data_IF_497279729494
#
_entry.id   IF_497279729494
#
_cell.length_a   1.000
_cell.length_b   1.000
_cell.length_c   1.000
_cell.angle_alpha   90.00
_cell.angle_beta   90.00
_cell.angle_gamma   90.00
#
_symmetry.space_group_name_H-M   'P 1'
#
loop_
_entity.id
_entity.type
_entity.pdbx_description
1 polymer ?
#
# COMPACT_ATOMS: atom_id res chain seq x y z
N UNK A 1 6.43 11.70 -16.05
CA UNK A 1 5.26 11.35 -15.33
C UNK A 1 3.94 11.61 -15.84
N UNK A 2 2.34 11.19 -16.24
CA UNK A 2 1.06 11.83 -16.64
C UNK A 2 0.61 12.55 -15.09
N UNK A 3 -0.37 13.31 -15.44
CA UNK A 3 -0.76 14.16 -14.42
C UNK A 3 -1.36 13.37 -12.83
N UNK A 4 -2.18 12.14 -13.63
CA UNK A 4 -2.88 10.94 -12.96
C UNK A 4 -1.82 10.25 -11.80
N UNK A 5 -1.07 9.84 -12.75
CA UNK A 5 0.12 9.07 -11.72
C UNK A 5 0.35 9.87 -10.98
N UNK A 6 1.05 11.05 -10.81
CA UNK A 6 1.49 11.78 -9.85
C UNK A 6 0.52 12.50 -8.63
N UNK A 7 -0.77 12.82 -9.26
CA UNK A 7 -2.11 12.53 -8.19
C UNK A 7 -2.19 11.38 -7.45
N UNK A 8 -2.34 10.43 -8.08
CA UNK A 8 -2.15 8.99 -7.50
C UNK A 8 -1.43 8.81 -6.53
N UNK A 9 0.05 9.11 -6.75
CA UNK A 9 1.19 8.98 -5.94
C UNK A 9 1.15 9.82 -4.71
N UNK A 10 0.76 11.22 -4.85
CA UNK A 10 0.50 11.91 -4.05
C UNK A 10 -0.88 11.72 -2.82
N UNK A 11 -1.86 11.24 -3.59
CA UNK A 11 -2.75 10.34 -3.01
C UNK A 11 -2.42 9.55 -1.57
N UNK A 12 -1.40 8.44 -2.29
CA UNK A 12 -0.66 7.69 -1.67
C UNK A 12 0.01 8.20 -0.03
N UNK A 13 0.75 9.21 -0.51
CA UNK A 13 1.70 9.83 0.53
C UNK A 13 0.67 10.36 1.91
N UNK A 14 -0.34 11.10 1.24
CA UNK A 14 -1.46 12.02 2.12
C UNK A 14 -1.84 10.42 3.00
N UNK A 15 -2.32 9.55 2.18
CA UNK A 15 -2.79 8.38 2.97
C UNK A 15 -1.95 7.89 4.53
N UNK A 16 -0.65 7.78 3.97
CA UNK A 16 0.04 7.48 4.76
C UNK A 16 0.58 8.33 6.32
N UNK A 17 0.39 9.75 6.06
CA UNK A 17 0.26 10.70 6.98
C UNK A 17 -1.12 10.73 7.81
N UNK A 18 -1.77 10.54 6.93
CA UNK A 18 -3.39 11.01 7.93
C UNK A 18 -3.39 9.52 8.54
N UNK A 19 -3.39 8.36 8.40
CA UNK A 19 -3.38 6.85 8.83
C UNK A 19 -3.69 6.71 10.69
N UNK A 20 -4.85 6.57 11.07
CA UNK A 20 -5.18 6.34 12.43
C UNK A 20 -4.57 5.51 13.13
N UNK A 21 -4.38 5.13 14.11
CA UNK A 21 -3.55 4.26 15.04
C UNK A 21 -4.54 3.15 14.82
N UNK A 22 -5.81 3.03 14.75
CA UNK A 22 -6.57 2.01 14.51
C UNK A 22 -7.30 2.17 13.22
N UNK A 23 -7.10 1.31 12.47
CA UNK A 23 -7.48 1.37 10.65
C UNK A 23 -8.23 0.29 10.49
N UNK A 24 -9.55 0.61 10.10
CA UNK A 24 -10.81 0.91 10.24
C UNK A 24 -10.60 0.54 8.62
N UNK A 25 -11.36 -0.57 8.01
CA UNK A 25 -12.23 -1.39 6.46
C UNK A 25 -11.27 -0.14 5.39
N UNK A 26 -12.24 1.07 5.99
CA UNK A 26 -12.41 2.12 4.81
C UNK A 26 -10.72 2.83 4.20
N UNK A 27 -9.94 2.33 5.24
CA UNK A 27 -8.60 2.99 4.80
C UNK A 27 -7.97 1.78 4.16
N UNK A 28 -8.50 0.42 3.79
CA UNK A 28 -8.13 -0.52 2.91
C UNK A 28 -8.40 -0.56 1.75
N UNK A 29 -9.85 -0.29 1.63
CA UNK A 29 -10.35 0.28 0.51
C UNK A 29 -10.08 0.94 -0.50
N UNK A 30 -9.62 2.76 0.30
CA UNK A 30 -9.20 3.67 -0.11
C UNK A 30 -7.66 3.58 -0.77
N UNK A 31 -6.73 2.57 0.45
CA UNK A 31 -5.26 1.87 -0.21
C UNK A 31 -5.76 0.94 -1.59
N UNK A 32 -6.48 0.28 -1.76
CA UNK A 32 -6.95 -0.98 -3.14
C UNK A 32 -7.03 0.06 -3.38
N UNK A 33 -8.19 1.36 -3.83
CA UNK A 33 -8.17 2.02 -5.00
C UNK A 33 -6.97 3.02 -5.67
N UNK A 34 -6.21 3.59 -4.57
CA UNK A 34 -5.15 4.18 -4.92
C UNK A 34 -4.27 3.29 -5.86
N UNK A 35 -3.92 1.91 -4.63
CA UNK A 35 -3.37 0.86 -5.84
C UNK A 35 -3.49 0.27 -7.11
N UNK A 36 -4.97 0.44 -7.69
CA UNK A 36 -5.62 0.12 -8.75
C UNK A 36 -5.25 1.18 -9.90
N UNK A 37 -5.27 2.51 -9.28
CA UNK A 37 -4.87 3.74 -9.89
C UNK A 37 -3.59 3.91 -10.46
N UNK A 38 -2.52 3.26 -9.33
CA UNK A 38 -1.64 3.27 -9.60
C UNK A 38 -0.39 2.28 -10.84
N UNK A 39 -1.25 0.96 -10.38
CA UNK A 39 -0.92 -0.45 -11.31
C UNK A 39 -1.37 0.27 -13.04
N UNK A 40 -2.73 0.77 -12.99
CA UNK A 40 -3.07 1.26 -14.45
C UNK A 40 -2.53 2.02 -14.92
N UNK A 41 -1.87 2.77 -14.10
CA UNK A 41 -1.17 4.16 -14.89
C UNK A 41 0.11 3.82 -15.05
N UNK A 42 0.40 3.33 -14.26
CA UNK A 42 2.08 2.88 -14.16
C UNK A 42 2.43 1.55 -15.53
N UNK A 43 1.59 0.57 -15.18
CA UNK A 43 1.51 -0.83 -15.84
C UNK A 43 2.76 -1.54 -14.98
N UNK A 44 3.07 -1.74 -13.96
CA UNK A 44 3.93 -2.03 -12.75
C UNK A 44 2.91 -2.94 -12.23
N UNK A 45 3.06 -4.37 -11.75
CA UNK A 45 1.72 -5.44 -11.31
C UNK A 45 2.17 -5.44 -9.36
N UNK A 46 1.12 -4.92 -9.11
CA UNK A 46 0.82 -4.27 -7.65
C UNK A 46 0.04 -4.97 -6.63
N UNK A 47 0.14 -6.48 -7.37
CA UNK A 47 -0.71 -7.50 -6.80
C UNK A 47 -0.25 -7.91 -5.56
N UNK A 48 0.93 -7.99 -5.30
CA UNK A 48 1.68 -8.35 -4.21
C UNK A 48 1.89 -7.13 -3.17
N UNK A 49 1.75 -6.30 -3.52
CA UNK A 49 1.47 -5.33 -2.43
C UNK A 49 0.00 -5.08 -1.30
N UNK A 50 -1.08 -5.92 -2.15
CA UNK A 50 -2.72 -5.67 -1.63
C UNK A 50 -2.68 -6.18 -0.18
N UNK A 51 -3.22 -5.75 0.46
CA UNK A 51 -3.89 -6.34 1.77
C UNK A 51 -4.79 -7.53 1.61
N UNK A 52 -4.52 -8.64 2.11
CA UNK A 52 -5.39 -9.62 2.19
C UNK A 52 -6.40 -9.38 2.85
N UNK A 53 -7.60 -10.29 2.45
CA UNK A 53 -9.05 -10.24 3.14
C UNK A 53 -8.80 -10.62 4.74
N UNK A 54 -7.61 -12.12 4.74
CA UNK A 54 -7.08 -12.41 6.08
C UNK A 54 -6.76 -11.50 7.08
N UNK A 55 -6.26 -10.63 6.46
CA UNK A 55 -5.46 -9.09 7.62
C UNK A 55 -7.02 -8.06 7.93
N UNK A 56 -8.09 -8.39 7.42
CA UNK A 56 -8.89 -7.32 7.90
C UNK A 56 -10.27 -8.33 8.70
N UNK A 57 -9.95 -7.80 10.19
CA UNK A 57 -10.73 -9.00 10.71
C UNK A 57 -11.07 -7.70 12.21
N UNK A 58 -12.23 -8.43 12.96
CA UNK A 58 -12.92 -7.55 13.88
C UNK A 58 -11.82 -7.65 15.05
N UNK A 59 -11.87 -6.47 15.81
CA UNK A 59 -11.03 -6.42 16.83
C UNK A 59 -11.66 -7.51 17.95
N UNK A 60 -10.68 -7.88 18.62
CA UNK A 60 -11.74 -8.72 19.97
C UNK A 60 -11.92 -7.46 21.23
N UNK A 61 -12.86 -7.02 22.22
CA UNK A 61 -13.48 -6.27 22.40
C UNK A 61 -13.42 -6.40 24.08
N UNK A 62 -13.51 -8.13 24.41
CA UNK A 62 -14.18 -8.00 25.62
C UNK A 62 -13.67 -9.86 25.40
N UNK A 63 -13.27 -10.33 26.70
CA UNK A 63 -12.68 -11.75 26.86
C UNK A 63 -13.40 -12.32 27.69
N UNK A 64 -14.06 -13.26 28.25
CA UNK A 64 -14.39 -13.77 29.39
C UNK A 64 -13.22 -14.76 29.24
N UNK A 65 -12.49 -15.21 30.41
CA UNK A 65 -11.22 -16.20 30.67
C UNK A 65 -12.09 -17.64 31.45
N UNK A 66 -13.02 -17.55 32.11
CA UNK A 66 -13.68 -18.00 33.03
C UNK A 66 -14.87 -19.38 31.97
N UNK A 67 -15.56 -18.59 31.30
CA UNK A 67 -16.44 -18.73 30.33
C UNK A 67 -16.09 -18.73 28.91
N UNK A 68 -14.73 -18.46 28.61
CA UNK A 68 -14.58 -18.62 27.15
C UNK A 68 -15.15 -17.66 25.98
N UNK A 69 -15.94 -16.93 26.82
CA UNK A 69 -16.83 -16.18 26.23
C UNK A 69 -16.14 -14.55 25.61
N UNK A 70 -16.00 -13.99 23.77
CA UNK A 70 -15.06 -13.57 23.21
C UNK A 70 -16.56 -12.99 22.77
N UNK A 71 -16.41 -11.56 22.71
CA UNK A 71 -16.94 -10.30 22.28
C UNK A 71 -15.81 -9.77 21.08
N UNK A 72 -16.33 -9.77 19.95
CA UNK A 72 -15.83 -8.82 18.96
C UNK A 72 -16.58 -7.65 18.42
N UNK A 73 -15.69 -6.53 17.98
CA UNK A 73 -16.08 -5.31 17.32
C UNK A 73 -16.95 -6.00 15.99
N UNK A 74 -17.75 -5.20 15.93
CA UNK A 74 -18.32 -4.79 15.01
C UNK A 74 -18.16 -4.72 13.53
N UNK A 75 -17.15 -3.62 13.60
CA UNK A 75 -16.03 -3.21 12.50
C UNK A 75 -15.10 -4.02 11.95
N UNK A 76 -14.19 -4.22 11.56
CA UNK A 76 -13.33 -4.52 10.63
C UNK A 76 -11.60 -3.91 10.84
N UNK A 77 -10.84 -4.26 11.11
CA UNK A 77 -9.77 -3.24 11.40
C UNK A 77 -8.10 -4.51 10.63
N UNK A 78 -7.52 -3.50 10.51
CA UNK A 78 -6.24 -3.90 10.02
C UNK A 78 -5.33 -3.43 10.85
N UNK A 79 -4.10 -3.99 11.18
CA UNK A 79 -3.33 -3.82 12.12
C UNK A 79 -2.35 -2.63 11.16
N UNK A 80 -2.02 -1.78 12.34
CA UNK A 80 -2.02 -0.13 11.38
C UNK A 80 -0.24 -0.20 10.93
N UNK A 81 0.38 -1.07 11.60
CA UNK A 81 2.02 -1.51 11.12
C UNK A 81 1.80 -2.42 9.61
N UNK A 82 1.03 -2.93 9.59
CA UNK A 82 0.55 -4.14 8.58
C UNK A 82 0.38 -2.85 7.19
N UNK A 83 -0.43 -2.23 7.10
CA UNK A 83 -1.15 -1.28 6.16
C UNK A 83 0.23 -0.21 5.54
N UNK A 84 0.88 0.36 6.94
CA UNK A 84 2.23 1.36 6.40
C UNK A 84 3.10 0.62 6.15
N UNK A 85 3.58 -0.61 6.13
CA UNK A 85 4.58 -1.67 5.40
C UNK A 85 4.00 -1.59 3.98
N UNK A 86 2.71 -1.82 4.13
CA UNK A 86 2.51 -2.30 2.54
C UNK A 86 2.33 -0.64 1.57
N UNK A 87 2.47 0.54 1.82
CA UNK A 87 1.94 2.00 1.74
C UNK A 87 3.86 2.22 1.38
N UNK A 88 4.46 1.52 2.41
CA UNK A 88 5.99 2.18 2.44
C UNK A 88 6.42 1.59 1.67
N UNK A 89 6.35 0.26 1.09
CA UNK A 89 6.79 -0.87 -0.10
C UNK A 89 6.17 -0.12 -1.30
N UNK A 90 5.33 0.06 -1.97
CA UNK A 90 4.12 0.88 -3.22
C UNK A 90 5.51 2.18 -3.01
N UNK A 91 5.49 3.09 -1.92
CA UNK A 91 6.27 4.35 -2.29
C UNK A 91 7.49 4.34 -2.80
N UNK A 92 8.66 3.47 -1.71
CA UNK A 92 9.72 2.91 -2.14
C UNK A 92 9.95 2.58 -3.80
N UNK A 93 9.22 1.65 -3.84
CA UNK A 93 9.35 1.22 -5.26
C UNK A 93 9.05 1.87 -6.35
N UNK A 94 7.90 3.01 -6.75
CA UNK A 94 7.93 4.22 -7.38
C UNK A 94 9.23 4.78 -7.63
N UNK A 95 9.85 5.06 -6.42
CA UNK A 95 11.25 5.84 -5.74
C UNK A 95 12.56 5.49 -6.64
N UNK A 96 12.54 4.22 -6.42
CA UNK A 96 13.72 3.26 -6.75
C UNK A 96 13.12 3.34 -8.66
N UNK A 97 12.28 3.02 -9.26
CA UNK A 97 11.94 3.18 -10.53
C UNK A 97 12.14 4.89 -11.14
N UNK A 98 11.65 5.80 -10.36
CA UNK A 98 12.21 6.66 -10.82
C UNK A 98 13.63 7.12 -10.65
N UNK A 99 14.45 6.40 -9.79
CA UNK A 99 15.97 7.34 -10.10
C UNK A 99 16.64 6.20 -10.56
N UNK A 100 16.33 5.48 -11.69
CA UNK A 100 16.91 4.27 -12.42
C UNK A 100 17.89 5.23 -13.49
N UNK A 101 18.86 5.66 -13.85
CA UNK A 101 19.08 6.34 -15.04
C UNK A 101 19.35 5.20 -15.88
N UNK A 102 18.69 6.21 -17.26
CA UNK A 102 18.84 5.41 -18.47
C UNK A 102 20.11 4.66 -18.85
N UNK A 103 20.62 3.45 -18.16
CA UNK A 103 22.18 3.06 -18.86
C UNK A 103 21.93 2.74 -20.69
N UNK A 104 22.88 4.22 -20.82
CA UNK A 104 22.30 3.71 -22.12
C UNK A 104 24.20 3.20 -22.16
N UNK A 105 23.57 1.48 -22.65
CA UNK A 105 24.75 1.05 -22.76
C UNK A 105 25.54 1.40 -24.43
N UNK A 106 25.69 2.45 -24.23
CA UNK A 106 26.75 3.10 -25.45
C UNK A 106 28.19 2.15 -25.62
N UNK A 107 28.14 0.94 -26.75
CA UNK A 107 29.13 0.27 -27.35
C UNK A 107 29.60 1.63 -28.37
N UNK A 108 30.43 2.41 -28.24
CA UNK A 108 31.22 3.05 -28.96
C UNK A 108 32.50 1.92 -29.76
N UNK A 109 32.05 2.14 -31.00
CA UNK A 109 33.40 1.55 -31.34
C UNK A 109 34.77 2.22 -31.83
N UNK A 110 35.51 1.86 -31.68
CA UNK A 110 36.94 2.37 -31.73
C UNK A 110 37.02 3.08 -32.88
N UNK A 111 37.04 4.52 -33.30
CA UNK A 111 37.15 4.72 -34.29
C UNK A 111 39.16 4.31 -35.11
N UNK A 112 38.64 3.56 -36.79
CA UNK A 112 39.45 3.49 -37.54
C UNK A 112 39.22 4.73 -38.91
#
# INVERSE_FOLDING_TARGET
MSQQLVEAYSRLKALKGNLPSLVDEIYVIEYHEILAMLEELSGVDLKNFRVPASQIRPRLVSGNLLTGEQRFSNGKYVQHSFLMMRIDGVLNMFEILSSQPKTTIGFTPPTK
#
